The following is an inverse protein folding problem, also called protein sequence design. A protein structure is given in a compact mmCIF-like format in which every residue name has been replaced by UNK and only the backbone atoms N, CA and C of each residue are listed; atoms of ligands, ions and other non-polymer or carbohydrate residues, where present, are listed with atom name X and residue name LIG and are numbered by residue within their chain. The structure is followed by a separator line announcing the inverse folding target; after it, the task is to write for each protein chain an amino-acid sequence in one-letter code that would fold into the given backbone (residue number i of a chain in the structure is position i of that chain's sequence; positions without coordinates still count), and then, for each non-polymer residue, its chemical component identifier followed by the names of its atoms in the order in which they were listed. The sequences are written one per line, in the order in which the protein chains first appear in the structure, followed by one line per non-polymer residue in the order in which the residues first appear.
data_IF_429446060712
#
_entry.id   IF_429446060712
#
_cell.length_a   1.000
_cell.length_b   1.000
_cell.length_c   1.000
_cell.angle_alpha   90.00
_cell.angle_beta   90.00
_cell.angle_gamma   90.00
#
_symmetry.space_group_name_H-M   'P 1'
#
loop_
_entity.id
_entity.type
_entity.pdbx_description
1 polymer ?
#
# COMPACT_ATOMS: atom_id res chain seq x y z
N UNK A 1 -56.08 -23.09 62.48
CA UNK A 1 -54.94 -23.03 61.41
C UNK A 1 -53.84 -21.89 60.76
N UNK A 2 -53.06 -22.71 60.33
CA UNK A 2 -51.96 -21.68 60.45
C UNK A 2 -51.27 -21.50 58.79
N UNK A 3 -51.85 -20.32 58.49
CA UNK A 3 -51.82 -20.09 56.71
C UNK A 3 -50.28 -20.13 56.53
N UNK A 4 -50.24 -20.65 55.98
CA UNK A 4 -48.33 -20.91 55.23
C UNK A 4 -48.20 -19.59 54.65
N UNK A 5 -47.09 -19.39 55.10
CA UNK A 5 -46.54 -18.36 54.39
C UNK A 5 -45.91 -18.89 52.30
N UNK A 6 -46.65 -18.15 51.83
CA UNK A 6 -46.26 -18.66 50.09
C UNK A 6 -44.62 -18.37 49.85
N UNK A 7 -44.13 -19.67 49.34
CA UNK A 7 -42.66 -19.60 48.77
C UNK A 7 -42.74 -18.33 47.55
N UNK A 8 -42.10 -17.44 48.23
CA UNK A 8 -41.50 -16.24 47.00
C UNK A 8 -40.38 -16.81 46.05
N UNK A 9 -41.05 -17.26 45.18
CA UNK A 9 -40.02 -17.84 44.18
C UNK A 9 -39.46 -16.54 43.44
N UNK A 10 -38.24 -16.21 43.78
CA UNK A 10 -37.40 -15.29 43.44
C UNK A 10 -37.02 -15.42 41.86
N UNK A 11 -38.27 -15.75 41.08
CA UNK A 11 -37.43 -15.86 39.22
C UNK A 11 -37.30 -14.36 39.10
N UNK A 12 -35.61 -14.04 39.17
CA UNK A 12 -35.04 -13.09 38.51
C UNK A 12 -33.58 -13.62 37.72
N UNK A 13 -33.83 -15.02 36.92
CA UNK A 13 -32.77 -15.43 35.79
C UNK A 13 -32.91 -14.97 34.46
N UNK A 14 -33.72 -13.74 33.83
CA UNK A 14 -33.70 -14.30 32.87
C UNK A 14 -33.42 -13.06 31.91
N UNK A 15 -33.95 -11.42 32.03
CA UNK A 15 -33.67 -10.23 31.59
C UNK A 15 -32.18 -10.07 31.30
N UNK A 16 -31.25 -10.03 32.16
CA UNK A 16 -29.64 -10.21 32.26
C UNK A 16 -28.86 -10.87 31.03
N UNK A 17 -29.14 -12.20 30.81
CA UNK A 17 -28.64 -12.99 29.80
C UNK A 17 -28.93 -12.57 28.40
N UNK A 18 -30.83 -12.20 27.91
CA UNK A 18 -30.73 -11.86 26.78
C UNK A 18 -30.00 -10.87 26.11
N UNK A 19 -29.85 -9.39 27.10
CA UNK A 19 -29.28 -8.53 27.25
C UNK A 19 -27.73 -8.69 26.78
N UNK A 20 -27.02 -9.48 27.19
CA UNK A 20 -25.96 -9.91 27.14
C UNK A 20 -25.52 -10.84 25.76
N UNK A 21 -26.40 -11.87 25.44
CA UNK A 21 -25.98 -12.31 23.88
C UNK A 21 -26.42 -11.08 23.19
N UNK A 22 -27.72 -10.41 23.30
CA UNK A 22 -27.82 -8.87 22.05
C UNK A 22 -26.21 -8.41 21.81
N UNK A 23 -25.55 -8.27 23.41
CA UNK A 23 -24.59 -7.14 23.24
C UNK A 23 -23.30 -7.72 22.17
N UNK A 24 -23.32 -9.01 22.56
CA UNK A 24 -21.70 -9.89 22.09
C UNK A 24 -22.43 -10.38 20.86
N UNK A 25 -23.78 -10.50 20.50
CA UNK A 25 -23.67 -10.06 18.45
C UNK A 25 -23.30 -9.06 18.36
N UNK A 26 -23.83 -7.64 18.84
CA UNK A 26 -23.62 -6.46 18.48
C UNK A 26 -21.97 -6.27 18.44
N UNK A 27 -21.42 -6.37 19.52
CA UNK A 27 -19.91 -6.72 19.02
C UNK A 27 -19.02 -7.32 18.32
N UNK A 28 -19.35 -8.69 18.32
CA UNK A 28 -19.01 -9.28 16.95
C UNK A 28 -19.41 -8.73 15.48
N UNK A 29 -20.20 -8.44 15.06
CA UNK A 29 -21.12 -7.64 13.88
C UNK A 29 -20.29 -6.43 13.93
N UNK A 30 -19.85 -5.56 14.74
CA UNK A 30 -18.96 -4.28 15.01
C UNK A 30 -17.27 -4.64 14.40
N UNK A 31 -16.88 -6.13 14.96
CA UNK A 31 -15.72 -6.62 14.51
C UNK A 31 -15.69 -7.09 13.63
N UNK A 32 -16.21 -7.71 12.92
CA UNK A 32 -15.75 -7.95 11.51
C UNK A 32 -16.96 -7.12 10.27
N UNK A 33 -17.92 -6.15 10.78
CA UNK A 33 -18.03 -4.99 9.82
C UNK A 33 -16.85 -4.09 9.72
N UNK A 34 -16.12 -3.95 10.80
CA UNK A 34 -14.94 -2.76 11.08
C UNK A 34 -13.46 -3.40 10.14
N UNK A 35 -13.71 -4.87 10.56
CA UNK A 35 -12.54 -5.49 9.79
C UNK A 35 -12.58 -5.24 8.52
N UNK A 36 -13.50 -5.92 7.88
CA UNK A 36 -14.16 -5.90 6.38
C UNK A 36 -13.95 -4.69 5.36
N UNK A 37 -14.37 -3.32 6.74
CA UNK A 37 -14.45 -2.12 6.00
C UNK A 37 -12.78 -1.75 6.40
N UNK A 38 -12.01 -1.73 6.84
CA UNK A 38 -10.68 -1.72 7.33
C UNK A 38 -10.30 -2.33 6.44
N UNK A 39 -9.99 -3.37 5.75
CA UNK A 39 -9.23 -3.94 4.93
C UNK A 39 -9.60 -3.48 3.57
N UNK A 40 -11.01 -2.79 3.22
CA UNK A 40 -11.26 -2.43 2.25
C UNK A 40 -10.63 -1.08 1.74
N UNK A 41 -10.82 -0.36 2.87
CA UNK A 41 -10.38 1.04 3.02
C UNK A 41 -9.07 0.89 2.92
N UNK A 42 -8.35 0.28 3.61
CA UNK A 42 -6.55 -0.11 3.08
C UNK A 42 -6.20 -0.60 1.82
N UNK A 43 -6.81 -1.39 1.38
CA UNK A 43 -6.67 -1.69 -0.03
C UNK A 43 -6.84 -0.65 -0.99
N UNK A 44 -7.83 0.43 -0.62
CA UNK A 44 -7.93 1.39 -1.46
C UNK A 44 -6.75 2.49 -1.52
N UNK A 45 -5.93 2.84 -0.23
CA UNK A 45 -5.38 3.74 -0.42
C UNK A 45 -3.92 3.49 -0.65
N UNK A 46 -3.89 2.23 -1.07
CA UNK A 46 -2.11 2.27 -1.31
C UNK A 46 -1.74 2.68 -2.98
N UNK A 47 -0.19 3.37 -2.98
CA UNK A 47 0.20 4.06 -3.68
C UNK A 47 1.89 3.29 -4.38
N UNK A 48 1.82 3.33 -5.43
CA UNK A 48 3.10 2.67 -6.13
C UNK A 48 4.00 3.51 -6.75
N UNK A 49 5.15 3.50 -7.18
CA UNK A 49 5.53 4.05 -7.93
C UNK A 49 6.12 2.72 -9.23
N UNK A 50 6.21 2.97 -10.25
CA UNK A 50 6.29 2.15 -11.37
C UNK A 50 6.70 2.74 -12.02
N UNK A 51 7.37 2.16 -13.41
CA UNK A 51 7.30 2.29 -14.91
C UNK A 51 6.12 2.17 -15.71
N UNK A 52 5.92 3.36 -16.62
CA UNK A 52 4.94 3.70 -17.73
C UNK A 52 5.96 3.98 -18.52
N UNK A 53 5.93 3.29 -19.60
CA UNK A 53 6.66 3.02 -20.86
C UNK A 53 8.67 3.11 -20.32
N UNK A 54 8.91 4.56 -21.15
CA UNK A 54 10.31 4.76 -20.64
C UNK A 54 10.23 5.48 -19.36
N UNK A 55 9.36 6.04 -18.56
CA UNK A 55 9.68 7.18 -17.70
C UNK A 55 8.74 6.55 -16.02
N UNK A 56 9.18 7.14 -15.16
CA UNK A 56 8.89 6.74 -13.81
C UNK A 56 7.41 7.10 -13.60
N UNK A 57 6.69 6.61 -13.65
CA UNK A 57 5.18 6.92 -12.79
C UNK A 57 4.59 6.62 -11.44
N UNK A 58 3.64 7.48 -10.81
CA UNK A 58 3.17 7.10 -9.58
C UNK A 58 1.61 6.63 -9.84
N UNK A 59 1.40 5.71 -9.32
CA UNK A 59 0.34 4.67 -9.94
C UNK A 59 -0.70 5.06 -8.44
N UNK A 60 -2.03 4.69 -8.23
CA UNK A 60 -2.88 4.55 -7.37
C UNK A 60 -3.65 3.23 -7.59
N UNK A 61 -3.90 2.42 -6.69
CA UNK A 61 -4.60 1.62 -6.63
C UNK A 61 -3.64 0.26 -5.96
N UNK A 62 -4.00 -1.26 -5.97
CA UNK A 62 -3.53 -2.29 -6.15
C UNK A 62 -2.45 -2.58 -7.33
N UNK A 63 -1.06 -2.47 -7.53
CA UNK A 63 -0.56 -3.32 -8.35
C UNK A 63 -0.49 -4.44 -8.77
N UNK A 64 -1.59 -5.32 -8.03
CA UNK A 64 -1.84 -6.75 -8.50
C UNK A 64 -3.32 -7.03 -9.46
N UNK A 65 -2.66 -7.28 -10.64
CA UNK A 65 -3.87 -7.84 -11.71
C UNK A 65 -5.47 -8.68 -10.55
N UNK A 66 -6.41 -8.21 -10.23
CA UNK A 66 -7.25 -8.83 -9.91
C UNK A 66 -8.21 -9.23 -10.98
N UNK A 67 -8.24 -10.02 -11.72
CA UNK A 67 -8.75 -10.76 -13.20
C UNK A 67 -8.15 -9.90 -14.18
N UNK A 68 -9.47 -9.86 -15.30
CA UNK A 68 -9.55 -9.25 -16.52
C UNK A 68 -9.14 -7.77 -16.41
N UNK A 69 -9.16 -6.65 -15.43
CA UNK A 69 -9.56 -5.80 -14.92
C UNK A 69 -8.34 -4.90 -13.96
N UNK A 70 -7.72 -4.59 -15.35
CA UNK A 70 -7.00 -3.49 -14.10
C UNK A 70 -7.37 -2.18 -13.57
N UNK A 71 -6.96 -2.78 -12.27
CA UNK A 71 -7.84 -1.49 -11.13
C UNK A 71 -6.72 -0.55 -10.42
N UNK A 72 -5.73 0.03 -11.55
CA UNK A 72 -4.58 0.89 -10.81
C UNK A 72 -4.96 1.94 -11.85
N UNK A 73 -5.24 3.19 -11.43
CA UNK A 73 -5.24 4.17 -12.41
C UNK A 73 -3.77 5.24 -12.40
N UNK A 74 -3.45 5.72 -13.49
CA UNK A 74 -2.28 6.49 -13.41
C UNK A 74 -2.83 7.85 -12.56
N UNK A 75 -1.78 8.14 -11.34
CA UNK A 75 -2.10 9.29 -10.76
C UNK A 75 -1.32 10.13 -11.25
N UNK A 76 0.45 10.16 -11.76
CA UNK A 76 1.02 11.20 -12.28
C UNK A 76 2.39 10.54 -12.81
N UNK A 77 2.19 10.65 -14.04
CA UNK A 77 3.91 10.38 -14.48
C UNK A 77 4.94 11.65 -14.21
N UNK A 78 5.91 10.93 -13.83
CA UNK A 78 6.91 12.38 -13.47
C UNK A 78 8.00 12.05 -14.47
N UNK A 79 8.64 13.68 -14.89
CA UNK A 79 9.80 13.52 -16.10
C UNK A 79 11.25 12.58 -15.62
N UNK A 80 11.20 11.46 -15.54
CA UNK A 80 12.11 10.77 -14.93
C UNK A 80 12.61 9.43 -15.80
N UNK A 81 13.55 9.64 -16.24
CA UNK A 81 13.65 8.19 -17.36
C UNK A 81 14.29 7.13 -16.74
N UNK A 82 13.67 6.07 -17.23
CA UNK A 82 14.17 4.75 -16.33
C UNK A 82 15.87 4.60 -17.08
N UNK A 83 16.09 4.78 -17.84
CA UNK A 83 17.43 4.79 -18.54
C UNK A 83 18.18 5.49 -17.78
N UNK A 84 17.98 6.67 -16.94
CA UNK A 84 18.85 7.47 -16.24
C UNK A 84 18.77 7.16 -14.71
N UNK A 85 18.34 6.21 -14.35
CA UNK A 85 18.12 5.53 -12.76
C UNK A 85 19.72 4.39 -13.16
N UNK A 86 20.06 4.24 -12.19
CA UNK A 86 21.07 2.97 -11.35
C UNK A 86 19.89 1.56 -12.17
N UNK A 87 20.59 0.55 -12.40
CA UNK A 87 19.94 -0.72 -13.12
C UNK A 87 18.86 -1.28 -11.25
N UNK A 88 19.64 -1.25 -10.33
CA UNK A 88 19.20 -1.93 -9.47
C UNK A 88 17.59 -0.97 -9.15
N UNK A 89 17.68 0.69 -9.32
CA UNK A 89 16.65 0.96 -8.83
C UNK A 89 15.31 1.19 -9.93
N UNK A 90 16.19 0.76 -11.36
CA UNK A 90 15.10 0.48 -12.42
C UNK A 90 14.35 -0.47 -12.45
N UNK A 91 14.99 -1.89 -12.04
CA UNK A 91 14.20 -2.79 -11.89
C UNK A 91 13.53 -2.89 -10.48
N UNK A 92 13.41 -2.00 -9.50
CA UNK A 92 12.75 -2.36 -7.93
C UNK A 92 11.69 -1.22 -8.77
N UNK A 93 11.54 -0.40 -10.07
CA UNK A 93 10.63 0.52 -10.14
C UNK A 93 10.14 -0.56 -11.14
N UNK A 94 10.64 -1.69 -11.97
CA UNK A 94 10.01 -2.22 -12.99
C UNK A 94 8.66 -2.85 -11.60
N UNK A 95 9.56 -4.01 -10.86
CA UNK A 95 8.94 -4.35 -9.97
C UNK A 95 7.93 -3.67 -9.27
N UNK A 96 7.46 -2.76 -9.30
CA UNK A 96 6.07 -1.57 -8.78
C UNK A 96 6.99 -1.39 -7.14
N UNK A 97 7.34 -0.25 -6.85
CA UNK A 97 7.72 0.31 -5.27
C UNK A 97 6.49 0.35 -4.61
N UNK A 98 5.89 -0.73 -3.89
CA UNK A 98 5.23 -0.50 -2.99
C UNK A 98 5.33 0.60 -1.74
N UNK A 99 4.41 1.76 -1.51
CA UNK A 99 4.72 2.90 -0.45
C UNK A 99 3.44 2.61 0.10
N UNK A 100 3.64 3.78 1.54
CA UNK A 100 2.62 3.75 2.42
C UNK A 100 1.92 4.75 2.33
N UNK A 101 1.83 5.57 1.09
CA UNK A 101 1.38 6.76 0.50
C UNK A 101 1.46 7.79 -0.22
N UNK A 102 0.82 8.90 -0.70
CA UNK A 102 1.48 9.75 -1.60
C UNK A 102 2.60 10.27 -1.30
N UNK A 103 2.48 10.78 0.35
CA UNK A 103 3.91 11.25 0.51
C UNK A 103 4.96 10.54 0.37
N UNK A 104 4.76 9.35 0.66
CA UNK A 104 6.15 8.19 0.87
C UNK A 104 6.19 8.40 -0.95
N UNK A 105 5.45 8.16 -1.79
CA UNK A 105 5.40 8.01 -3.48
C UNK A 105 6.46 9.53 -3.58
N UNK A 106 6.22 10.30 -3.48
CA UNK A 106 6.68 11.81 -3.50
C UNK A 106 8.01 11.62 -3.01
N UNK A 107 8.76 11.27 -1.92
CA UNK A 107 10.02 11.16 -1.47
C UNK A 107 10.63 10.32 -2.19
N UNK A 108 10.33 9.07 -2.18
CA UNK A 108 11.21 7.96 -3.17
C UNK A 108 11.28 8.56 -4.60
N UNK A 109 10.19 9.17 -5.43
CA UNK A 109 10.46 9.80 -6.79
C UNK A 109 11.58 10.79 -6.43
N UNK A 110 11.87 11.68 -5.62
CA UNK A 110 12.49 12.92 -5.18
C UNK A 110 14.28 11.92 -5.15
N UNK A 111 14.32 10.97 -4.90
CA UNK A 111 15.35 9.86 -4.47
C UNK A 111 15.94 9.65 -6.24
N UNK A 112 14.78 9.27 -6.43
CA UNK A 112 15.17 8.35 -7.77
C UNK A 112 15.93 9.48 -8.53
N UNK A 113 15.25 10.75 -8.78
CA UNK A 113 15.47 12.30 -9.20
C UNK A 113 17.01 12.58 -9.35
N UNK A 114 17.29 12.50 -7.92
CA UNK A 114 18.43 13.07 -7.42
C UNK A 114 19.34 12.22 -7.66
N UNK A 115 19.20 10.68 -7.81
CA UNK A 115 20.21 9.33 -8.49
C UNK A 115 20.25 9.90 -9.64
N UNK A 116 19.05 9.85 -10.80
CA UNK A 116 19.05 10.19 -11.90
C UNK A 116 20.04 11.47 -12.47
N UNK A 117 19.47 12.18 -11.24
CA UNK A 117 20.61 14.15 -12.37
C UNK A 117 22.15 13.36 -11.90
N UNK A 118 22.06 12.58 -10.84
CA UNK A 118 23.64 12.49 -10.38
C UNK A 118 24.54 11.09 -11.58
N UNK A 119 23.41 10.01 -11.86
CA UNK A 119 23.93 9.35 -13.30
C UNK A 119 23.95 10.14 -14.53
N UNK A 120 23.37 10.92 -14.90
CA UNK A 120 23.23 12.05 -15.99
C UNK A 120 24.85 12.74 -15.94
N UNK A 121 25.15 13.22 -14.98
CA UNK A 121 26.26 14.15 -14.54
C UNK A 121 27.64 13.28 -14.76
N UNK A 122 27.66 11.89 -14.31
CA UNK A 122 28.72 11.25 -14.35
C UNK A 122 28.27 10.59 -15.61
N UNK A 123 28.04 10.27 -16.52
CA UNK A 123 27.61 10.07 -18.22
C UNK A 123 28.48 11.00 -18.87
N UNK A 124 27.99 12.10 -18.19
CA UNK A 124 28.54 13.82 -19.05
C UNK A 124 30.02 13.58 -19.11
N UNK A 125 30.50 13.37 -18.26
CA UNK A 125 31.84 13.56 -17.18
C UNK A 125 32.70 12.39 -18.11
N UNK A 126 32.37 11.68 -18.74
CA UNK A 126 32.86 10.56 -18.69
C UNK A 126 33.28 10.67 -20.56
N UNK A 127 34.50 10.71 -20.66
CA UNK A 127 34.61 10.51 -22.23
C UNK A 127 34.44 9.13 -22.82
N UNK A 128 33.20 8.97 -23.86
CA UNK A 128 32.32 8.13 -24.64
C UNK A 128 33.36 6.57 -24.23
N UNK A 129 33.08 5.70 -23.72
CA UNK A 129 33.57 4.46 -23.85
C UNK A 129 32.63 3.57 -25.10
N UNK A 130 33.81 3.10 -25.78
CA UNK A 130 33.17 2.92 -27.46
C UNK A 130 32.51 1.25 -27.11
N UNK A 131 31.65 1.35 -26.09
CA UNK A 131 30.95 -0.21 -25.43
C UNK A 131 29.54 0.28 -24.82
N UNK A 132 28.87 0.09 -25.55
CA UNK A 132 27.38 -0.72 -25.19
C UNK A 132 26.74 0.60 -23.71
N UNK A 133 25.40 0.98 -23.94
CA UNK A 133 25.01 1.92 -23.00
C UNK A 133 24.22 1.15 -21.85
N UNK A 134 24.44 -0.27 -22.04
CA UNK A 134 24.09 -1.01 -20.87
C UNK A 134 24.79 -0.94 -19.29
N UNK A 135 26.41 -0.41 -20.01
CA UNK A 135 27.54 -0.42 -18.75
C UNK A 135 27.51 0.29 -17.78
N UNK A 136 26.87 1.63 -18.49
CA UNK A 136 26.92 2.99 -16.62
C UNK A 136 25.89 2.09 -15.92
N UNK A 137 25.96 1.59 -14.57
CA UNK A 137 25.74 1.24 -13.44
C UNK A 137 26.41 2.28 -12.78
N UNK A 138 25.87 3.25 -12.65
CA UNK A 138 26.22 4.72 -11.76
C UNK A 138 25.82 4.09 -9.95
N UNK A 139 25.77 3.02 -9.90
CA UNK A 139 25.27 2.04 -8.52
C UNK A 139 26.10 1.44 -7.67
N UNK A 140 27.25 0.24 -8.33
CA UNK A 140 27.78 -0.61 -8.24
C UNK A 140 28.82 -0.28 -7.25
N UNK A 141 29.11 1.33 -6.82
CA UNK A 141 30.26 1.51 -5.56
C UNK A 141 29.54 2.62 -4.41
N UNK A 142 28.77 1.85 -3.59
CA UNK A 142 28.62 2.45 -1.89
C UNK A 142 28.63 1.35 -0.87
#
# INVERSE_FOLDING_TARGET
EHVPPEQVEDDHPRRHRRGRLVALGLVMLLLLGGAGVGAYLWSQTQYYVGAEGSNVAIFRGLSQDVGPISTSRLYRTQDIALKDLPAYQRERVESAIATSGLADARRIVRTLQEQAERCREQAATEPAPTGDPAALDCGSGA
#
